data_IF_271943822819
#
_entry.id   IF_271943822819
#
_cell.length_a   1.000
_cell.length_b   1.000
_cell.length_c   1.000
_cell.angle_alpha   90.00
_cell.angle_beta   90.00
_cell.angle_gamma   90.00
#
_symmetry.space_group_name_H-M   'P 1'
#
loop_
_entity.id
_entity.type
_entity.pdbx_description
1 polymer ?
#
# COMPACT_ATOMS: atom_id res chain seq x y z
N UNK A 1 -69.50 48.48 -53.83
CA UNK A 1 -68.47 48.18 -53.70
C UNK A 1 -67.64 47.41 -53.02
N UNK A 2 -67.25 46.38 -53.52
CA UNK A 2 -65.82 45.82 -53.78
C UNK A 2 -65.22 45.47 -53.00
N UNK A 3 -64.48 44.69 -52.56
CA UNK A 3 -63.47 43.64 -52.95
C UNK A 3 -62.24 43.38 -51.65
N UNK A 4 -61.59 42.87 -50.68
CA UNK A 4 -60.70 41.79 -51.47
C UNK A 4 -59.26 42.55 -51.24
N UNK A 5 -57.90 41.56 -50.55
CA UNK A 5 -58.01 39.90 -50.34
C UNK A 5 -56.64 40.12 -49.85
N UNK A 6 -56.00 38.78 -48.85
CA UNK A 6 -55.03 38.65 -48.67
C UNK A 6 -54.15 39.22 -48.10
N UNK A 7 -53.13 39.14 -47.35
CA UNK A 7 -52.12 37.62 -46.82
C UNK A 7 -50.35 37.92 -47.49
N UNK A 8 -49.10 38.05 -46.84
CA UNK A 8 -48.64 37.22 -45.54
C UNK A 8 -47.57 37.62 -45.51
N UNK A 9 -46.90 37.97 -44.23
CA UNK A 9 -45.86 36.78 -43.57
C UNK A 9 -44.29 37.23 -44.01
N UNK A 10 -43.23 38.02 -43.29
CA UNK A 10 -42.47 37.79 -42.94
C UNK A 10 -41.16 37.94 -41.78
N UNK A 11 -40.65 36.66 -40.99
CA UNK A 11 -40.14 37.02 -39.37
C UNK A 11 -39.35 37.84 -39.27
N UNK A 12 -38.83 38.51 -38.15
CA UNK A 12 -37.70 38.62 -37.44
C UNK A 12 -37.81 38.73 -35.51
N UNK A 13 -37.47 37.49 -34.94
CA UNK A 13 -37.88 37.08 -34.02
C UNK A 13 -36.17 37.47 -32.60
N UNK A 14 -36.46 38.51 -31.98
CA UNK A 14 -35.46 38.93 -30.64
C UNK A 14 -36.22 39.17 -29.65
N UNK A 15 -36.04 38.11 -28.41
CA UNK A 15 -36.67 38.44 -27.01
C UNK A 15 -35.47 38.82 -26.12
N UNK A 16 -35.10 39.71 -25.36
CA UNK A 16 -34.19 39.60 -24.49
C UNK A 16 -34.60 39.10 -22.64
N UNK A 17 -34.42 38.19 -22.42
CA UNK A 17 -34.65 38.14 -21.04
C UNK A 17 -33.47 38.49 -19.82
N UNK A 18 -34.09 39.18 -19.16
CA UNK A 18 -33.32 39.92 -17.85
C UNK A 18 -32.82 38.23 -16.82
N UNK A 19 -31.75 37.98 -16.61
CA UNK A 19 -31.89 36.95 -15.25
C UNK A 19 -31.04 37.53 -14.34
N UNK A 20 -31.67 36.94 -13.19
CA UNK A 20 -31.44 37.80 -11.78
C UNK A 20 -30.42 36.46 -10.85
N UNK A 21 -29.03 36.96 -11.19
CA UNK A 21 -27.85 35.58 -10.55
C UNK A 21 -27.47 35.84 -9.14
N UNK A 22 -28.16 35.00 -8.10
CA UNK A 22 -27.86 34.50 -6.93
C UNK A 22 -26.64 34.14 -7.03
N UNK A 23 -25.74 34.87 -6.42
CA UNK A 23 -24.51 34.38 -6.09
C UNK A 23 -24.04 33.22 -4.84
N UNK A 24 -24.05 31.68 -4.77
CA UNK A 24 -24.01 31.26 -3.77
C UNK A 24 -22.80 31.24 -2.91
N UNK A 25 -22.74 31.64 -1.67
CA UNK A 25 -21.98 31.55 -0.71
C UNK A 25 -21.08 30.76 -0.34
N UNK A 26 -20.88 29.55 -0.87
CA UNK A 26 -19.97 28.32 -0.90
C UNK A 26 -18.83 28.22 -1.41
N UNK A 27 -18.53 28.84 -2.10
CA UNK A 27 -17.32 29.37 -2.90
C UNK A 27 -16.25 30.04 -2.08
N UNK A 28 -16.55 30.95 -1.09
CA UNK A 28 -16.21 32.02 -0.64
C UNK A 28 -15.34 31.50 0.25
N UNK A 29 -16.09 30.29 1.04
CA UNK A 29 -15.44 29.47 2.56
C UNK A 29 -14.46 28.56 1.84
N UNK A 30 -14.18 27.67 0.57
CA UNK A 30 -13.38 27.38 -0.14
C UNK A 30 -12.05 28.06 -0.94
N UNK A 31 -12.19 29.34 -1.32
CA UNK A 31 -11.65 29.77 -1.40
C UNK A 31 -10.19 30.59 -0.65
N UNK A 32 -10.60 30.35 0.93
CA UNK A 32 -10.20 31.19 1.90
C UNK A 32 -9.32 29.77 2.39
N UNK A 33 -9.66 28.15 2.23
CA UNK A 33 -8.58 27.45 2.65
C UNK A 33 -7.53 26.83 1.92
N UNK A 34 -7.76 27.49 0.59
CA UNK A 34 -6.38 27.64 -0.41
C UNK A 34 -5.55 28.87 -0.09
N UNK A 35 -5.84 29.31 0.64
CA UNK A 35 -4.96 30.77 1.15
C UNK A 35 -4.34 30.55 2.01
N UNK A 36 -4.08 29.94 3.09
CA UNK A 36 -3.48 28.93 4.07
C UNK A 36 -2.53 28.13 3.75
N UNK A 37 -2.34 27.69 2.67
CA UNK A 37 -1.82 26.25 2.70
C UNK A 37 -0.63 27.30 2.20
N UNK A 38 0.88 26.58 2.87
CA UNK A 38 2.00 27.03 2.73
C UNK A 38 2.38 26.78 1.53
N UNK A 39 3.34 27.63 0.65
CA UNK A 39 3.92 27.75 -0.73
C UNK A 39 4.48 26.27 -0.79
N UNK A 40 4.24 25.53 -1.97
CA UNK A 40 5.01 24.16 -2.53
C UNK A 40 6.29 24.38 -2.27
N UNK A 41 6.98 23.86 -1.07
CA UNK A 41 8.66 23.72 -0.37
C UNK A 41 8.83 23.19 -2.21
N UNK A 42 9.73 23.94 -2.68
CA UNK A 42 10.75 23.50 -3.66
C UNK A 42 11.48 21.69 -3.91
N UNK A 43 10.70 21.25 -5.23
CA UNK A 43 10.83 20.09 -5.54
C UNK A 43 11.99 19.02 -5.35
N UNK A 44 13.02 19.17 -3.85
CA UNK A 44 14.13 19.05 -3.92
C UNK A 44 14.11 17.63 -4.20
N UNK A 45 15.38 16.98 -5.24
CA UNK A 45 15.69 16.10 -5.23
C UNK A 45 17.00 15.06 -4.37
N UNK A 46 16.95 14.13 -4.44
CA UNK A 46 18.06 13.37 -3.57
C UNK A 46 19.00 13.20 -4.43
N UNK A 47 20.23 13.95 -4.60
CA UNK A 47 21.58 13.48 -5.54
C UNK A 47 22.02 11.90 -5.51
N UNK A 48 21.55 11.02 -4.41
CA UNK A 48 21.49 9.49 -4.72
C UNK A 48 20.89 8.60 -3.51
N UNK A 49 21.51 7.74 -3.00
CA UNK A 49 20.92 7.27 -1.70
C UNK A 49 20.49 7.73 -0.35
N UNK A 50 19.53 7.35 0.39
CA UNK A 50 19.31 7.95 1.77
C UNK A 50 20.22 7.45 2.51
N UNK A 51 21.20 8.88 3.00
CA UNK A 51 21.66 8.38 4.38
C UNK A 51 21.76 8.23 5.54
N UNK A 52 20.81 9.37 6.21
CA UNK A 52 20.28 9.04 7.63
C UNK A 52 18.42 9.93 7.06
N UNK A 53 17.58 9.46 8.17
CA UNK A 53 16.40 9.70 8.07
C UNK A 53 16.34 10.65 9.59
N UNK A 54 15.58 12.03 9.98
CA UNK A 54 15.54 13.12 10.99
C UNK A 54 14.14 12.80 11.26
N UNK A 55 13.61 12.80 12.46
CA UNK A 55 12.08 12.72 12.78
C UNK A 55 12.00 13.85 14.17
N UNK A 56 11.91 14.98 14.02
CA UNK A 56 11.34 15.79 15.00
C UNK A 56 9.18 15.32 15.37
N UNK A 57 9.70 15.07 16.26
CA UNK A 57 8.37 14.79 17.00
C UNK A 57 7.18 16.23 17.29
N UNK A 58 7.88 16.78 17.92
CA UNK A 58 7.74 18.48 18.07
C UNK A 58 6.78 19.39 16.77
N UNK A 59 7.76 19.00 16.00
CA UNK A 59 7.21 19.98 14.22
C UNK A 59 6.33 19.24 13.67
N UNK A 60 6.19 17.94 14.07
CA UNK A 60 5.90 16.79 13.10
C UNK A 60 6.09 16.99 11.78
N UNK A 61 7.80 16.52 11.71
CA UNK A 61 8.25 16.51 10.26
C UNK A 61 9.46 15.20 10.38
N UNK A 62 9.41 14.97 9.10
CA UNK A 62 10.75 14.21 8.62
C UNK A 62 11.32 14.53 7.65
N UNK A 63 13.01 14.93 8.07
CA UNK A 63 14.48 15.10 6.64
C UNK A 63 14.91 14.12 6.70
N UNK A 64 15.23 13.62 5.47
CA UNK A 64 15.98 12.71 4.51
C UNK A 64 16.48 13.43 4.41
N UNK A 65 18.01 12.96 4.11
CA UNK A 65 19.31 13.34 4.14
C UNK A 65 19.89 12.67 2.79
N UNK A 66 21.28 12.79 2.14
CA UNK A 66 21.66 12.34 1.24
C UNK A 66 22.84 12.72 2.09
N UNK A 67 24.02 11.96 1.26
CA UNK A 67 25.28 11.55 1.55
C UNK A 67 26.09 13.66 1.43
N UNK A 68 25.27 14.33 0.53
CA UNK A 68 25.48 15.16 -0.32
C UNK A 68 25.10 16.74 1.35
N UNK A 69 24.29 15.81 1.95
CA UNK A 69 23.45 16.87 2.89
C UNK A 69 22.09 17.30 2.36
N UNK A 70 21.74 17.30 1.10
CA UNK A 70 20.44 17.76 0.46
C UNK A 70 19.17 16.90 0.96
N UNK A 71 18.25 17.39 1.47
CA UNK A 71 17.04 16.90 2.28
C UNK A 71 15.64 17.14 1.78
N UNK A 72 15.42 15.88 1.75
CA UNK A 72 13.82 15.20 1.32
C UNK A 72 13.05 15.83 2.60
N UNK A 73 11.78 16.80 2.46
CA UNK A 73 10.90 16.70 3.16
C UNK A 73 9.94 16.44 3.43
N UNK A 74 8.87 16.18 4.61
CA UNK A 74 8.06 16.17 4.29
C UNK A 74 7.12 16.51 5.90
N UNK A 75 6.07 16.05 6.29
CA UNK A 75 4.86 16.47 7.41
C UNK A 75 4.41 14.72 7.98
N UNK A 76 4.52 14.76 9.11
CA UNK A 76 4.43 13.30 9.53
C UNK A 76 3.33 13.28 10.46
N UNK A 77 2.58 12.42 11.17
CA UNK A 77 2.15 11.76 12.32
C UNK A 77 2.46 11.22 12.79
N UNK A 78 3.58 11.28 14.52
CA UNK A 78 4.00 10.63 15.05
C UNK A 78 2.81 9.64 16.08
N UNK A 79 3.52 9.14 17.57
CA UNK A 79 2.62 8.71 18.25
C UNK A 79 1.74 9.57 19.32
N UNK A 80 0.50 9.11 19.34
CA UNK A 80 0.01 10.02 20.40
C UNK A 80 0.19 9.63 21.89
N UNK A 81 -0.71 10.34 22.99
CA UNK A 81 -0.60 10.34 24.15
C UNK A 81 -0.81 8.74 24.79
N UNK A 82 0.15 7.95 25.78
CA UNK A 82 0.11 6.39 25.81
C UNK A 82 0.56 5.72 24.59
N UNK A 83 0.72 5.92 23.71
CA UNK A 83 1.48 5.16 22.70
C UNK A 83 2.61 6.16 21.88
N UNK A 84 3.21 6.83 22.83
CA UNK A 84 4.46 7.84 22.24
C UNK A 84 5.12 7.15 21.09
N UNK A 85 6.24 8.02 20.45
CA UNK A 85 7.16 7.49 19.34
C UNK A 85 8.35 7.35 20.22
N UNK A 86 9.04 6.14 20.27
CA UNK A 86 10.43 6.51 21.20
C UNK A 86 11.48 7.53 20.51
N UNK A 87 12.25 8.31 21.11
CA UNK A 87 13.04 8.87 20.64
C UNK A 87 14.41 8.16 20.93
N UNK A 88 15.10 8.51 20.11
CA UNK A 88 16.46 7.77 20.54
C UNK A 88 17.25 7.34 18.50
N UNK A 89 18.08 7.00 18.45
CA UNK A 89 19.23 6.50 17.40
C UNK A 89 18.51 5.07 16.97
N UNK A 90 18.06 5.31 15.61
CA UNK A 90 17.30 3.74 15.11
C UNK A 90 17.79 2.73 14.16
N UNK A 91 17.67 1.79 13.61
CA UNK A 91 18.06 1.65 12.21
C UNK A 91 17.09 0.58 11.21
N UNK A 92 16.84 0.72 10.18
CA UNK A 92 15.91 0.35 9.11
C UNK A 92 16.21 -1.09 9.77
N UNK A 93 15.94 -1.91 10.44
CA UNK A 93 15.45 -2.92 10.40
C UNK A 93 14.61 -4.20 9.35
N UNK A 94 13.51 -3.57 8.97
CA UNK A 94 12.99 -4.73 7.90
C UNK A 94 12.09 -3.35 7.23
N UNK A 95 11.69 -3.77 5.32
CA UNK A 95 11.09 -3.65 4.88
C UNK A 95 10.33 -4.28 4.07
N UNK A 96 8.57 -3.53 3.81
CA UNK A 96 8.08 -4.37 2.96
C UNK A 96 6.77 -3.06 2.25
N UNK A 97 6.93 -3.28 1.31
CA UNK A 97 5.92 -2.36 0.35
C UNK A 97 4.63 -2.33 0.94
N UNK A 98 3.60 -3.76 1.06
CA UNK A 98 2.47 -4.32 1.33
C UNK A 98 2.68 -4.87 2.59
N UNK A 99 2.45 -4.00 3.60
CA UNK A 99 2.44 -4.46 5.22
C UNK A 99 1.00 -4.15 5.96
N UNK A 100 0.85 -5.18 6.72
CA UNK A 100 -0.21 -5.23 7.38
C UNK A 100 0.07 -5.49 9.01
N UNK A 101 -0.93 -4.70 9.69
CA UNK A 101 -0.39 -4.98 11.10
C UNK A 101 -0.66 -5.94 11.50
N UNK A 102 0.02 -7.18 12.61
CA UNK A 102 -0.06 -7.73 13.06
C UNK A 102 -1.10 -7.59 14.45
N UNK A 103 -0.45 -6.93 15.14
CA UNK A 103 -1.42 -5.89 16.35
C UNK A 103 -2.25 -5.34 16.52
N UNK A 104 -2.76 -4.85 15.30
CA UNK A 104 -3.39 -3.98 14.93
C UNK A 104 -4.86 -3.93 13.99
N UNK A 105 -5.63 -4.76 13.88
CA UNK A 105 -6.83 -5.55 12.97
C UNK A 105 -6.28 -5.50 11.64
N UNK A 106 -5.16 -5.71 11.08
CA UNK A 106 -4.83 -6.08 10.12
C UNK A 106 -4.69 -4.71 9.52
N UNK A 107 -4.21 -3.30 9.99
CA UNK A 107 -4.28 -2.16 9.83
C UNK A 107 -3.20 -1.84 8.31
N UNK A 108 -3.65 -1.70 7.43
CA UNK A 108 -2.67 -1.47 5.95
C UNK A 108 -1.37 -0.58 6.35
N UNK A 109 -0.47 -0.78 6.36
CA UNK A 109 0.53 0.12 6.48
C UNK A 109 1.91 -0.08 5.57
N UNK A 110 1.28 0.90 4.37
CA UNK A 110 1.87 0.48 2.68
C UNK A 110 3.59 1.65 2.90
N UNK A 111 4.58 0.75 2.31
CA UNK A 111 6.21 1.13 2.64
C UNK A 111 6.56 1.21 3.56
N UNK A 112 6.15 -0.04 4.49
CA UNK A 112 6.87 -0.54 6.10
C UNK A 112 8.15 0.11 6.42
N UNK A 113 8.81 0.57 7.09
CA UNK A 113 10.26 0.65 7.24
C UNK A 113 10.29 0.27 8.45
N UNK A 114 10.84 -0.51 9.43
CA UNK A 114 10.49 -1.13 10.54
C UNK A 114 11.69 -0.67 11.02
N UNK A 115 11.54 -0.17 12.16
CA UNK A 115 12.85 0.20 13.64
C UNK A 115 12.96 -0.02 14.67
N UNK A 116 11.67 -0.23 15.45
CA UNK A 116 12.14 -1.15 16.68
C UNK A 116 11.60 -2.55 15.77
N UNK A 117 12.19 -3.94 17.15
CA UNK A 117 11.31 -4.93 17.03
C UNK A 117 9.78 -4.77 17.85
N UNK A 118 9.57 -4.02 18.57
CA UNK A 118 8.59 -3.84 19.24
C UNK A 118 7.24 -3.44 18.33
N UNK A 119 7.65 -2.94 17.22
CA UNK A 119 6.60 -2.89 16.35
C UNK A 119 6.51 -1.32 15.62
N UNK A 120 7.52 -0.32 16.09
CA UNK A 120 7.59 0.85 15.55
C UNK A 120 8.48 1.19 13.92
N UNK A 121 7.47 1.79 13.13
CA UNK A 121 7.73 1.47 12.10
C UNK A 121 7.69 3.54 10.97
N UNK A 122 8.07 3.06 10.39
CA UNK A 122 8.15 4.42 9.40
C UNK A 122 6.92 3.69 8.19
N UNK A 123 6.11 4.50 8.00
CA UNK A 123 4.90 3.80 6.56
C UNK A 123 3.68 5.26 6.41
N UNK A 124 3.21 4.91 5.13
CA UNK A 124 2.48 5.81 4.87
C UNK A 124 0.86 5.69 5.65
N UNK A 125 0.30 6.39 5.63
CA UNK A 125 -0.58 7.13 6.50
C UNK A 125 -1.70 8.26 6.92
N UNK A 126 -2.57 8.11 7.33
CA UNK A 126 -3.60 9.39 7.84
C UNK A 126 -2.78 10.12 8.64
N UNK A 127 -2.39 11.81 8.31
CA UNK A 127 -1.96 12.67 9.11
C UNK A 127 -2.82 13.52 9.00
N UNK A 128 -3.20 13.76 10.35
CA UNK A 128 -4.43 14.70 10.50
C UNK A 128 -3.83 16.06 11.46
N UNK A 129 -2.70 16.27 11.38
CA UNK A 129 -1.87 17.43 11.11
C UNK A 129 -1.08 17.33 12.93
N UNK A 130 -1.48 16.33 13.62
CA UNK A 130 -0.83 16.24 15.43
C UNK A 130 -0.81 14.70 15.10
N UNK A 131 -0.04 14.23 16.44
CA UNK A 131 0.37 12.80 16.57
C UNK A 131 -1.02 12.04 17.26
N UNK A 132 -0.76 11.24 16.48
CA UNK A 132 -2.64 10.09 16.49
C UNK A 132 -2.04 8.71 16.17
N UNK A 133 -0.78 8.38 16.04
CA UNK A 133 -0.84 7.12 15.96
C UNK A 133 -0.28 5.82 17.20
N UNK A 134 -0.34 4.77 16.96
CA UNK A 134 0.09 3.92 17.88
C UNK A 134 1.13 3.82 18.16
N UNK A 135 2.28 4.84 17.88
CA UNK A 135 3.67 4.64 18.02
C UNK A 135 4.22 4.99 16.73
N UNK A 136 3.79 4.50 15.99
CA UNK A 136 4.69 4.31 14.47
C UNK A 136 4.71 6.14 13.87
N UNK A 137 5.56 6.02 12.62
CA UNK A 137 5.79 7.72 12.21
C UNK A 137 5.09 7.19 10.91
N UNK A 138 3.88 8.23 10.82
CA UNK A 138 2.82 7.86 9.38
C UNK A 138 3.33 8.98 8.64
N UNK A 139 3.17 8.54 7.42
CA UNK A 139 3.79 9.38 6.28
C UNK A 139 3.44 9.80 5.20
N UNK A 140 3.23 10.83 4.50
CA UNK A 140 2.26 11.04 3.46
C UNK A 140 2.77 9.78 2.05
N UNK A 141 1.66 9.08 1.32
CA UNK A 141 1.56 8.08 1.01
C UNK A 141 2.79 8.41 -0.58
N UNK A 142 2.69 9.55 -1.04
CA UNK A 142 4.03 10.11 -2.23
C UNK A 142 4.95 9.45 -1.38
N UNK A 143 5.19 10.29 -0.67
CA UNK A 143 6.43 10.73 0.22
C UNK A 143 6.85 9.14 0.59
N UNK A 144 6.51 8.61 1.35
CA UNK A 144 6.65 7.17 1.76
C UNK A 144 7.47 6.19 0.34
N UNK A 145 6.22 6.38 -0.50
CA UNK A 145 6.89 5.71 -1.80
C UNK A 145 7.86 6.05 -2.21
N UNK A 146 8.16 7.24 -2.38
CA UNK A 146 9.74 8.21 -3.22
C UNK A 146 10.47 7.52 -2.17
N UNK A 147 11.06 7.80 -0.72
CA UNK A 147 11.89 7.20 -0.08
C UNK A 147 11.79 6.27 0.09
N UNK A 148 10.97 5.37 -0.04
CA UNK A 148 11.37 3.50 0.37
C UNK A 148 12.51 3.13 -0.79
N UNK A 149 12.62 3.34 -2.01
CA UNK A 149 13.71 2.57 -2.54
C UNK A 149 14.72 3.51 -2.44
N UNK A 150 14.67 4.40 -2.18
CA UNK A 150 16.25 5.74 -1.60
C UNK A 150 16.50 5.15 -0.29
N UNK A 151 15.90 4.26 0.63
CA UNK A 151 16.17 4.41 1.94
C UNK A 151 17.26 2.51 2.08
N UNK A 152 18.13 2.04 2.42
CA UNK A 152 18.33 0.87 2.91
C UNK A 152 18.00 0.13 4.30
N UNK A 153 18.88 -1.27 4.13
CA UNK A 153 18.76 -1.76 5.46
C UNK A 153 19.62 -1.78 6.41
N UNK A 154 19.40 -1.40 7.29
CA UNK A 154 20.72 -0.65 8.15
C UNK A 154 20.68 0.79 8.34
N UNK A 155 19.90 1.89 7.39
CA UNK A 155 20.37 3.32 7.45
C UNK A 155 19.79 3.61 8.58
N UNK A 156 20.62 4.69 9.06
CA UNK A 156 20.32 5.40 10.52
C UNK A 156 18.69 6.17 10.36
N UNK A 157 17.43 5.99 11.26
CA UNK A 157 16.76 6.68 11.89
C UNK A 157 16.63 7.60 12.74
N UNK A 158 17.11 9.04 12.61
CA UNK A 158 16.83 9.75 14.40
C UNK A 158 15.64 10.28 14.61
N UNK A 159 15.01 9.98 15.89
CA UNK A 159 13.55 10.46 16.23
C UNK A 159 14.13 10.72 17.61
N UNK A 160 14.11 12.79 17.47
CA UNK A 160 14.40 13.78 18.26
C UNK A 160 13.00 14.33 18.76
N UNK A 161 12.88 15.25 19.70
CA UNK A 161 11.92 16.06 19.64
C UNK A 161 11.61 16.95 19.16
N UNK A 162 12.95 17.93 18.90
CA UNK A 162 13.18 19.20 17.75
C UNK A 162 14.00 18.79 16.74
N UNK A 163 13.64 19.54 16.23
CA UNK A 163 14.19 19.00 14.36
C UNK A 163 15.57 20.18 14.14
N UNK A 164 16.30 18.77 14.17
CA UNK A 164 17.96 18.64 14.38
C UNK A 164 18.21 18.46 12.83
N UNK A 165 19.29 19.32 12.43
CA UNK A 165 19.67 18.75 11.09
C UNK A 165 21.44 18.18 11.35
N UNK A 166 22.13 17.04 10.64
CA UNK A 166 23.31 16.67 9.97
C UNK A 166 24.09 18.47 10.16
N UNK A 167 25.21 18.41 10.49
CA UNK A 167 26.39 19.85 10.67
C UNK A 167 27.66 18.92 10.22
N UNK A 168 28.24 19.88 9.37
CA UNK A 168 29.53 19.42 9.08
C UNK A 168 30.90 19.43 9.81
N UNK A 169 31.43 18.66 10.30
CA UNK A 169 32.27 18.53 11.18
C UNK A 169 33.89 18.08 10.36
N UNK A 170 34.50 19.63 10.79
CA UNK A 170 36.25 18.99 9.96
C UNK A 170 37.19 19.21 11.29
N UNK A 171 37.88 18.19 11.27
CA UNK A 171 38.89 17.78 12.18
C UNK A 171 40.04 17.29 11.51
N UNK A 172 41.57 17.59 11.70
CA UNK A 172 42.43 16.94 11.49
C UNK A 172 42.42 15.56 11.66
N UNK A 173 42.36 15.04 12.46
CA UNK A 173 41.94 13.54 13.64
C UNK A 173 41.10 12.96 13.19
N UNK A 174 40.02 13.73 12.46
CA UNK A 174 38.99 12.44 12.56
C UNK A 174 39.62 11.80 10.84
N UNK A 175 38.74 10.37 10.75
CA UNK A 175 38.89 8.87 9.87
C UNK A 175 38.60 9.94 8.80
N UNK A 176 39.80 10.54 7.94
CA UNK A 176 39.58 10.48 6.41
C UNK A 176 39.26 8.96 6.08
N UNK A 177 38.30 8.41 5.40
CA UNK A 177 38.60 7.82 4.09
C UNK A 177 39.40 7.69 3.46
N UNK A 178 40.96 6.61 3.57
CA UNK A 178 41.83 6.91 2.60
C UNK A 178 41.28 6.82 1.12
N UNK A 179 42.02 7.62 0.58
CA UNK A 179 41.42 7.67 -1.05
C UNK A 179 42.15 6.38 -1.95
N UNK A 180 41.19 5.47 -2.00
CA UNK A 180 41.11 4.72 -2.79
C UNK A 180 41.65 5.06 -3.80
N UNK A 181 42.79 4.90 -4.54
CA UNK A 181 43.00 4.96 -5.54
C UNK A 181 41.93 3.95 -6.92
N UNK A 182 41.21 4.80 -7.84
CA UNK A 182 40.50 4.27 -8.57
C UNK A 182 40.77 2.90 -9.08
N UNK A 183 41.83 2.01 -9.09
CA UNK A 183 41.76 0.20 -9.19
C UNK A 183 41.49 -0.10 -8.17
N UNK A 184 40.53 0.67 -7.22
CA UNK A 184 39.72 -0.39 -6.05
C UNK A 184 38.49 -1.29 -7.01
N UNK A 185 38.54 -2.14 -7.98
CA UNK A 185 37.70 -2.64 -8.53
C UNK A 185 36.32 -3.33 -7.18
N UNK A 186 35.25 -2.41 -8.47
CA UNK A 186 33.99 -2.34 -7.41
C UNK A 186 33.43 -4.12 -6.69
N UNK A 187 34.07 -4.14 -5.73
CA UNK A 187 33.84 -5.92 -5.18
C UNK A 187 32.13 -5.49 -4.95
N UNK A 188 31.41 -6.43 -5.78
CA UNK A 188 30.01 -6.36 -5.95
C UNK A 188 29.54 -7.31 -4.43
N UNK A 189 29.32 -6.19 -3.93
CA UNK A 189 28.35 -6.62 -1.78
C UNK A 189 27.44 -7.60 -2.31
N UNK A 190 27.37 -8.13 -3.30
CA UNK A 190 26.43 -9.44 -3.56
C UNK A 190 26.93 -10.41 -4.25
N UNK A 191 26.68 -11.59 -4.21
CA UNK A 191 26.34 -12.97 -4.78
C UNK A 191 26.16 -12.89 -6.02
N UNK A 192 26.48 -12.26 -7.01
CA UNK A 192 25.84 -12.26 -8.71
C UNK A 192 26.06 -13.84 -9.21
N UNK A 193 25.08 -14.59 -10.07
CA UNK A 193 24.98 -15.72 -10.04
C UNK A 193 25.49 -15.66 -11.95
N UNK A 194 25.64 -14.72 -11.96
CA UNK A 194 25.30 -13.93 -13.83
C UNK A 194 27.00 -13.78 -13.96
N UNK A 195 27.84 -13.51 -13.11
CA UNK A 195 29.43 -13.39 -13.74
C UNK A 195 30.25 -14.83 -13.69
N UNK A 196 30.08 -15.47 -14.80
CA UNK A 196 30.15 -16.60 -15.64
C UNK A 196 31.27 -16.50 -16.45
N UNK A 197 31.60 -15.03 -16.49
CA UNK A 197 33.10 -14.73 -17.08
C UNK A 197 34.26 -14.85 -15.98
N UNK A 198 34.84 -15.81 -16.28
CA UNK A 198 36.07 -16.14 -16.23
C UNK A 198 35.83 -16.11 -14.43
N UNK A 199 35.42 -16.72 -13.38
CA UNK A 199 35.75 -17.67 -11.70
C UNK A 199 37.32 -17.40 -11.65
N UNK A 200 38.28 -17.06 -12.97
CA UNK A 200 39.62 -17.12 -11.85
C UNK A 200 40.37 -15.49 -11.59
N UNK A 201 39.26 -14.67 -11.91
CA UNK A 201 39.35 -13.68 -11.01
C UNK A 201 38.55 -12.99 -9.80
N UNK A 202 37.58 -13.72 -9.73
CA UNK A 202 36.73 -13.45 -8.34
C UNK A 202 38.15 -12.94 -6.88
N UNK A 203 38.71 -11.84 -6.74
CA UNK A 203 39.66 -11.25 -5.45
C UNK A 203 38.94 -12.15 -4.11
N UNK A 204 37.44 -12.53 -4.62
CA UNK A 204 36.42 -12.69 -3.14
C UNK A 204 36.98 -14.89 -2.99
N UNK A 205 37.46 -15.03 -4.08
CA UNK A 205 38.10 -16.84 -3.76
C UNK A 205 38.77 -17.23 -3.03
N UNK A 206 39.05 -18.27 -1.79
CA UNK A 206 40.32 -17.94 -1.40
C UNK A 206 40.97 -18.75 -2.36
N UNK A 207 42.45 -18.53 -2.51
CA UNK A 207 43.81 -18.82 -2.96
C UNK A 207 43.67 -20.57 -2.61
N UNK A 208 43.14 -21.60 -2.70
CA UNK A 208 43.50 -23.06 -2.61
C UNK A 208 44.66 -23.42 -3.33
N UNK A 209 44.92 -23.29 -4.02
CA UNK A 209 45.70 -23.70 -5.57
C UNK A 209 47.08 -24.66 -4.86
N UNK A 210 47.48 -24.39 -3.30
CA UNK A 210 48.44 -25.12 -3.30
C UNK A 210 48.10 -26.18 -1.66
N UNK A 211 46.55 -26.48 -1.83
CA UNK A 211 45.75 -27.01 -0.73
C UNK A 211 44.60 -28.40 -1.55
N UNK A 212 45.09 -29.42 -2.06
CA UNK A 212 44.31 -30.14 -2.62
C UNK A 212 43.16 -31.24 -1.77
N UNK A 213 43.03 -31.33 -0.72
CA UNK A 213 42.37 -31.13 0.24
C UNK A 213 41.18 -30.74 0.19
N UNK A 214 41.77 -29.33 0.40
CA UNK A 214 40.77 -28.20 0.34
C UNK A 214 40.28 -27.87 -0.78
N UNK A 215 40.63 -28.06 -1.82
CA UNK A 215 40.01 -27.55 -3.66
C UNK A 215 38.73 -28.98 -3.40
N UNK A 216 39.27 -30.41 -2.95
CA UNK A 216 38.40 -31.42 -3.34
C UNK A 216 37.13 -31.09 -2.27
N UNK A 217 37.24 -30.53 -1.33
CA UNK A 217 36.34 -29.99 0.03
C UNK A 217 35.09 -29.05 -1.13
N UNK A 218 35.75 -28.08 -1.52
CA UNK A 218 34.97 -27.13 -2.10
C UNK A 218 34.44 -27.51 -3.32
N UNK A 219 35.59 -28.40 -4.46
CA UNK A 219 34.41 -29.06 -5.62
C UNK A 219 33.39 -29.49 -5.15
N UNK A 220 32.64 -30.46 -3.90
CA UNK A 220 32.12 -31.18 -3.17
C UNK A 220 30.83 -30.01 -3.02
N UNK A 221 30.91 -28.95 -2.12
CA UNK A 221 30.54 -27.97 -1.77
C UNK A 221 29.76 -27.08 -2.73
N UNK A 222 30.42 -27.00 -4.03
CA UNK A 222 29.85 -26.47 -5.28
C UNK A 222 29.21 -27.09 -5.93
N UNK A 223 29.54 -28.23 -5.85
CA UNK A 223 28.44 -29.32 -6.76
C UNK A 223 27.19 -29.44 -5.77
N UNK A 224 27.43 -30.04 -4.39
CA UNK A 224 25.49 -29.44 -3.11
C UNK A 224 25.07 -28.15 -3.83
N UNK A 225 25.72 -27.04 -3.84
CA UNK A 225 25.05 -26.00 -4.34
C UNK A 225 24.28 -25.70 -5.46
N UNK A 226 25.31 -26.15 -6.60
CA UNK A 226 24.74 -26.40 -7.88
C UNK A 226 22.79 -27.46 -7.91
N UNK A 227 23.21 -28.26 -7.50
CA UNK A 227 22.13 -29.17 -7.20
C UNK A 227 21.14 -28.18 -6.58
N UNK A 228 20.95 -27.91 -5.29
CA UNK A 228 20.05 -26.29 -4.44
C UNK A 228 19.71 -26.02 -5.70
N UNK A 229 20.56 -25.79 -5.64
CA UNK A 229 19.74 -24.36 -6.96
C UNK A 229 18.98 -24.54 -8.14
N UNK A 230 19.50 -25.75 -8.90
CA UNK A 230 18.90 -25.93 -9.61
C UNK A 230 17.46 -27.11 -9.12
N UNK A 231 17.59 -27.41 -7.83
CA UNK A 231 16.14 -27.78 -6.82
C UNK A 231 15.22 -26.41 -6.84
N UNK A 232 15.68 -25.62 -6.32
CA UNK A 232 15.24 -24.26 -6.05
C UNK A 232 14.26 -23.78 -7.09
N UNK A 233 14.92 -24.14 -8.32
CA UNK A 233 14.64 -23.10 -9.77
C UNK A 233 13.64 -23.96 -10.57
N UNK A 234 14.03 -25.50 -10.23
CA UNK A 234 12.56 -26.22 -10.38
C UNK A 234 11.37 -26.19 -9.59
N UNK A 235 11.36 -26.13 -8.50
CA UNK A 235 9.96 -25.28 -7.52
C UNK A 235 9.44 -24.08 -8.14
N UNK A 236 10.19 -23.41 -8.37
CA UNK A 236 10.20 -21.92 -8.58
C UNK A 236 9.01 -22.30 -10.18
N UNK A 237 9.68 -23.04 -11.06
CA UNK A 237 9.21 -23.02 -12.22
C UNK A 237 7.81 -24.12 -12.29
N UNK A 238 7.76 -24.87 -11.05
CA UNK A 238 6.54 -25.65 -10.94
C UNK A 238 5.85 -25.06 -10.16
N UNK A 239 5.93 -24.13 -9.41
CA UNK A 239 5.01 -23.25 -8.68
C UNK A 239 4.36 -22.05 -9.75
N UNK A 240 4.98 -21.85 -10.63
CA UNK A 240 4.69 -20.85 -11.67
C UNK A 240 4.27 -21.35 -13.00
N UNK A 241 3.90 -22.57 -12.87
CA UNK A 241 3.06 -23.22 -13.84
C UNK A 241 1.88 -23.24 -13.45
N UNK A 242 1.75 -23.70 -12.21
CA UNK A 242 0.80 -24.38 -11.26
C UNK A 242 -0.24 -23.27 -11.24
N UNK A 243 0.30 -21.88 -10.69
CA UNK A 243 -0.38 -20.85 -10.55
C UNK A 243 -0.58 -20.23 -12.13
N UNK A 244 0.18 -20.57 -13.43
CA UNK A 244 -0.50 -20.27 -14.35
C UNK A 244 -1.74 -20.53 -14.59
N UNK A 245 -1.90 -22.21 -14.71
CA UNK A 245 -2.60 -23.34 -14.75
C UNK A 245 -4.04 -22.63 -13.78
N UNK A 246 -3.95 -22.23 -12.89
CA UNK A 246 -4.95 -21.62 -12.23
C UNK A 246 -5.54 -20.48 -13.07
N UNK A 247 -4.40 -19.61 -13.30
CA UNK A 247 -5.13 -18.04 -13.76
C UNK A 247 -6.07 -18.78 -14.60
N UNK A 248 -5.82 -19.43 -16.38
CA UNK A 248 -6.63 -20.16 -16.95
C UNK A 248 -7.53 -20.45 -16.60
N UNK A 249 -8.30 -21.49 -15.45
CA UNK A 249 -9.17 -21.57 -14.67
C UNK A 249 -9.87 -20.13 -14.33
N UNK A 250 -10.26 -19.26 -14.89
CA UNK A 250 -10.79 -17.98 -14.84
C UNK A 250 -12.48 -18.31 -15.12
N UNK A 251 -12.60 -19.14 -15.33
CA UNK A 251 -14.48 -19.04 -15.01
C UNK A 251 -14.61 -19.98 -13.52
N UNK A 252 -14.18 -20.80 -13.33
CA UNK A 252 -14.18 -21.43 -12.05
C UNK A 252 -13.79 -21.00 -11.35
N UNK A 253 -12.69 -19.67 -10.99
CA UNK A 253 -12.85 -18.80 -10.54
C UNK A 253 -13.70 -17.16 -10.07
N UNK A 254 -14.43 -17.35 -11.00
CA UNK A 254 -15.10 -16.35 -11.55
C UNK A 254 -16.50 -16.83 -10.91
N UNK A 255 -16.84 -17.91 -11.13
CA UNK A 255 -18.25 -18.46 -10.15
C UNK A 255 -18.05 -18.66 -8.71
N UNK A 256 -16.76 -18.95 -8.10
CA UNK A 256 -16.52 -18.92 -6.92
C UNK A 256 -16.62 -17.19 -6.46
N UNK A 257 -16.42 -16.42 -7.48
CA UNK A 257 -16.11 -15.28 -6.89
C UNK A 257 -17.69 -14.72 -7.03
N UNK A 258 -18.43 -15.03 -7.74
CA UNK A 258 -19.90 -14.50 -7.89
C UNK A 258 -20.54 -14.89 -6.44
N UNK A 259 -20.33 -16.46 -6.13
CA UNK A 259 -20.86 -16.72 -4.68
C UNK A 259 -20.77 -15.72 -3.58
N UNK A 260 -19.37 -15.58 -3.57
CA UNK A 260 -18.58 -14.52 -2.16
C UNK A 260 -19.45 -13.16 -2.54
N UNK A 261 -19.95 -12.79 -3.38
CA UNK A 261 -20.66 -11.59 -4.23
C UNK A 261 -22.17 -11.56 -3.56
N UNK A 262 -22.76 -12.89 -4.01
CA UNK A 262 -24.15 -13.28 -3.76
C UNK A 262 -24.36 -13.27 -1.94
N UNK A 263 -23.50 -14.14 -1.56
CA UNK A 263 -23.73 -14.27 -0.12
C UNK A 263 -23.45 -12.99 0.87
N UNK A 264 -23.08 -11.90 0.55
CA UNK A 264 -22.94 -10.99 1.01
C UNK A 264 -24.27 -10.60 0.59
N UNK A 265 -25.13 -10.23 -0.23
CA UNK A 265 -26.20 -9.93 -0.44
C UNK A 265 -27.61 -10.79 0.18
N UNK A 266 -27.04 -12.06 0.19
CA UNK A 266 -27.68 -13.00 1.57
C UNK A 266 -27.76 -11.95 2.44
N UNK A 267 -26.59 -12.08 2.87
CA UNK A 267 -26.61 -11.51 4.55
C UNK A 267 -27.05 -9.76 4.71
N UNK A 268 -26.92 -9.10 3.33
CA UNK A 268 -27.37 -7.95 3.71
C UNK A 268 -29.51 -7.91 3.62
N UNK A 269 -29.33 -9.11 3.32
CA UNK A 269 -30.73 -9.41 3.48
C UNK A 269 -31.89 -9.91 4.12
N UNK A 270 -30.80 -10.38 4.91
CA UNK A 270 -31.06 -11.01 6.59
C UNK A 270 -30.99 -10.11 7.37
N UNK A 271 -29.81 -8.61 7.53
CA UNK A 271 -29.97 -7.96 8.26
C UNK A 271 -31.22 -6.76 8.07
N UNK A 272 -31.94 -6.68 6.99
CA UNK A 272 -32.65 -5.86 6.30
C UNK A 272 -34.11 -6.44 7.18
N UNK A 273 -34.60 -7.85 6.90
CA UNK A 273 -35.14 -8.67 7.98
C UNK A 273 -35.14 -8.59 9.29
N UNK A 274 -33.75 -8.75 10.07
CA UNK A 274 -33.93 -8.67 11.36
C UNK A 274 -34.08 -7.08 11.82
N UNK A 275 -33.88 -5.87 10.72
CA UNK A 275 -34.27 -4.45 11.37
C UNK A 275 -35.92 -4.50 11.01
N UNK A 276 -36.59 -5.15 10.12
CA UNK A 276 -37.91 -4.97 10.37
C UNK A 276 -38.89 -5.40 11.22
N UNK A 277 -38.45 -6.89 11.93
CA UNK A 277 -38.82 -7.68 13.06
C UNK A 277 -38.33 -6.48 13.99
N UNK A 278 -37.63 -6.43 13.97
CA UNK A 278 -37.33 -4.93 15.42
C UNK A 278 -38.20 -4.04 15.30
N UNK A 279 -38.39 -3.08 14.13
CA UNK A 279 -39.58 -2.05 14.01
C UNK A 279 -40.49 -2.78 14.38
N UNK A 280 -41.34 -4.19 14.05
CA UNK A 280 -42.15 -4.52 14.05
C UNK A 280 -42.45 -4.97 15.49
N UNK A 281 -41.78 -5.27 16.36
CA UNK A 281 -41.89 -5.50 17.59
C UNK A 281 -42.04 -4.03 18.56
N UNK A 282 -41.06 -2.90 17.63
CA UNK A 282 -41.03 -1.74 18.35
C UNK A 282 -42.56 -0.82 18.07
N UNK A 283 -43.41 -1.24 17.09
CA UNK A 283 -44.44 -0.54 16.81
C UNK A 283 -45.74 -0.48 17.91
N UNK A 284 -46.59 0.59 18.57
CA UNK A 284 -47.50 0.79 19.80
C UNK A 284 -48.96 1.01 18.91
N UNK A 285 -48.35 1.80 17.39
CA UNK A 285 -50.06 2.33 17.09
C UNK A 285 -50.42 0.65 15.65
N UNK A 286 -52.04 0.70 15.85
CA UNK A 286 -52.28 -0.38 14.97
C UNK A 286 -51.75 0.16 13.71
N UNK A 287 -51.69 1.52 12.79
CA UNK A 287 -51.16 1.80 12.08
C UNK A 287 -49.56 1.55 11.85
N UNK A 288 -48.94 1.63 12.71
CA UNK A 288 -47.34 1.37 12.67
C UNK A 288 -47.11 -0.04 12.31
N UNK A 289 -47.59 -1.12 13.45
CA UNK A 289 -48.20 -2.52 13.37
C UNK A 289 -48.44 -2.78 12.18
N UNK A 290 -49.24 -2.34 11.05
CA UNK A 290 -49.44 -2.84 10.02
C UNK A 290 -48.38 -1.90 8.65
N UNK A 291 -48.05 -1.46 8.79
CA UNK A 291 -47.01 -0.82 8.17
C UNK A 291 -45.23 -1.60 8.32
N UNK A 292 -45.15 -1.84 9.31
CA UNK A 292 -43.99 -2.88 9.74
C UNK A 292 -44.13 -4.03 9.82
N UNK A 293 -45.43 -4.60 9.38
CA UNK A 293 -45.81 -5.99 9.46
C UNK A 293 -45.28 -5.85 7.36
N UNK A 294 -45.87 -4.85 7.39
CA UNK A 294 -45.69 -4.86 5.58
C UNK A 294 -44.36 -4.53 5.03
N UNK A 295 -43.48 -3.69 5.72
CA UNK A 295 -42.41 -3.85 6.06
C UNK A 295 -41.58 -5.56 5.92
N UNK A 296 -41.78 -6.23 7.09
CA UNK A 296 -41.36 -7.58 7.14
C UNK A 296 -41.76 -8.79 5.99
N UNK A 297 -42.94 -8.63 5.47
CA UNK A 297 -43.17 -9.32 4.64
C UNK A 297 -42.71 -9.56 3.19
N UNK A 298 -42.32 -7.85 2.97
CA UNK A 298 -41.51 -7.24 1.99
C UNK A 298 -40.00 -7.79 2.26
N UNK A 299 -39.32 -7.75 3.33
CA UNK A 299 -37.87 -8.38 3.44
C UNK A 299 -37.85 -9.66 3.28
N UNK A 300 -38.73 -10.16 3.85
CA UNK A 300 -38.83 -11.73 3.52
C UNK A 300 -38.88 -12.19 2.04
N UNK A 301 -39.34 -11.59 1.40
CA UNK A 301 -40.03 -11.85 -0.27
C UNK A 301 -38.41 -11.45 -1.22
N UNK A 302 -38.20 -11.06 -0.38
CA UNK A 302 -36.82 -10.10 -0.96
C UNK A 302 -35.77 -10.67 -0.52
N UNK A 303 -35.40 -11.43 0.65
CA UNK A 303 -35.17 -12.49 1.16
C UNK A 303 -34.87 -13.86 0.50
N UNK A 304 -36.26 -14.10 0.34
CA UNK A 304 -36.54 -15.51 -0.64
C UNK A 304 -36.15 -16.01 -1.99
N UNK A 305 -36.15 -14.22 -2.62
CA UNK A 305 -35.58 -14.12 -3.69
C UNK A 305 -34.32 -14.39 -4.47
N UNK A 306 -33.63 -13.54 -3.19
CA UNK A 306 -32.25 -13.87 -3.27
C UNK A 306 -31.31 -15.03 -3.12
N UNK A 307 -31.76 -15.80 -1.81
CA UNK A 307 -31.91 -17.33 -1.72
C UNK A 307 -31.87 -18.24 -2.41
N UNK A 308 -33.07 -17.98 -3.51
CA UNK A 308 -33.30 -18.87 -4.69
C UNK A 308 -32.32 -18.69 -5.50
N UNK A 309 -31.42 -17.57 -5.79
CA UNK A 309 -30.61 -17.21 -6.93
C UNK A 309 -29.38 -17.51 -6.19
N UNK A 310 -28.89 -17.56 -4.58
CA UNK A 310 -28.14 -18.01 -4.49
C UNK A 310 -28.01 -19.45 -4.33
N UNK A 311 -28.82 -20.40 -3.99
CA UNK A 311 -28.52 -21.68 -4.23
C UNK A 311 -28.05 -22.04 -5.73
N UNK A 312 -28.42 -21.49 -6.58
CA UNK A 312 -28.18 -21.99 -7.95
C UNK A 312 -26.64 -21.42 -8.23
N UNK A 313 -26.39 -20.50 -7.82
CA UNK A 313 -24.54 -20.30 -7.54
C UNK A 313 -24.01 -20.66 -6.53
N UNK A 314 -24.40 -21.43 -5.36
CA UNK A 314 -23.74 -22.44 -4.90
C UNK A 314 -23.33 -23.36 -4.92
N UNK A 315 -24.23 -24.25 -5.76
CA UNK A 315 -23.84 -24.67 -6.42
C UNK A 315 -22.83 -25.19 -7.94
N UNK A 316 -23.03 -24.28 -8.74
CA UNK A 316 -21.95 -23.95 -9.71
C UNK A 316 -20.71 -23.33 -8.97
N UNK A 317 -20.66 -23.16 -7.98
CA UNK A 317 -19.23 -22.28 -7.29
C UNK A 317 -18.62 -23.83 -6.50
N UNK A 318 -19.22 -24.73 -5.66
CA UNK A 318 -19.02 -26.11 -5.50
C UNK A 318 -18.36 -26.63 -6.64
N UNK A 319 -19.12 -27.18 -7.43
CA UNK A 319 -18.28 -27.40 -8.92
C UNK A 319 -17.05 -27.19 -9.11
N UNK A 320 -17.25 -26.05 -9.04
CA UNK A 320 -15.94 -25.63 -9.70
C UNK A 320 -15.05 -25.36 -8.73
N UNK A 321 -15.27 -25.38 -7.10
CA UNK A 321 -14.15 -25.27 -6.05
C UNK A 321 -13.88 -26.97 -5.95
N UNK A 322 -14.62 -27.86 -6.60
CA UNK A 322 -13.99 -29.31 -6.50
C UNK A 322 -13.17 -29.86 -7.82
N UNK A 323 -13.42 -29.14 -8.81
CA UNK A 323 -12.96 -28.92 -9.87
C UNK A 323 -11.07 -28.06 -9.68
N UNK A 324 -10.88 -27.15 -8.75
CA UNK A 324 -9.63 -26.83 -8.53
C UNK A 324 -8.98 -27.63 -7.07
N UNK A 325 -9.94 -28.55 -6.57
CA UNK A 325 -9.07 -28.71 -5.57
C UNK A 325 -7.73 -29.20 -5.66
N UNK A 326 -7.65 -30.51 -7.13
CA UNK A 326 -5.93 -31.04 -7.20
C UNK A 326 -4.74 -29.61 -7.42
N UNK A 327 -5.22 -28.67 -7.98
CA UNK A 327 -4.32 -27.75 -8.34
C UNK A 327 -4.22 -26.69 -7.10
N UNK A 328 -4.98 -26.54 -6.15
CA UNK A 328 -5.21 -26.24 -4.96
C UNK A 328 -4.29 -26.94 -3.55
N UNK A 329 -4.24 -28.01 -3.55
CA UNK A 329 -3.55 -28.93 -3.07
C UNK A 329 -2.07 -29.18 -3.34
N UNK A 330 -2.01 -28.95 -4.72
CA UNK A 330 -0.71 -29.10 -5.13
C UNK A 330 0.25 -27.91 -5.04
N UNK A 331 -0.66 -26.68 -5.06
CA UNK A 331 0.38 -25.54 -4.75
C UNK A 331 0.48 -25.15 -2.92
N UNK A 332 -0.26 -25.76 -2.28
CA UNK A 332 -0.36 -25.64 -0.79
C UNK A 332 1.01 -26.25 -0.17
N UNK A 333 1.06 -27.12 -0.99
CA UNK A 333 2.85 -27.91 -0.21
C UNK A 333 3.86 -27.57 -0.82
#
# INVERSE_FOLDING_TARGET
MRSGSSKKVFHYFVAAMAGLIVVSSADAASARRKKDAPPPEPEVELSGKAAIAVVSIKDQRISVYDASGVALRARISSGQDGYETPVGVFSILQKNAEHYSNLYDDASMPFMQRITWSGVALHAGALPGYPASHGCVRLPYNFAQKIFPLTKLGMRVVISRDDIAPVDISNPLLLAPEPVEATAMAIPTAYNEDDNADASESLMQPDVSNWPARQKLLDTLRADAREKTAASEAATQHWQDLTGQLKSRKKELSLIAKRDRIEKLVDKAKDRLAKAEKRLAAARTPRSKKSAQKEKDAAEKSLATIDAKANDVRTAAQEAEESLKPLKEDIAV
#
